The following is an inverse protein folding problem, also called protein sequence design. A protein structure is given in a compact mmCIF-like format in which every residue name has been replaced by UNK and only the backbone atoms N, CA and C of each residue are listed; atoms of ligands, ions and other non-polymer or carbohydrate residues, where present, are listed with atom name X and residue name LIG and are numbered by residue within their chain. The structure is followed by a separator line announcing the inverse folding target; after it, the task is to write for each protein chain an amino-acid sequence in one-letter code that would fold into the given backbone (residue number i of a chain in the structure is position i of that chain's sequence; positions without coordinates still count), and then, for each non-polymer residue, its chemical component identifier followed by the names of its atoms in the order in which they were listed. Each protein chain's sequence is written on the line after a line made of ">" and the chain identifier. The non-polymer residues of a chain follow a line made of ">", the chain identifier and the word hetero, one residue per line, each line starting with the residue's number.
data_IF_465051391374
#
_entry.id   IF_465051391374
#
_cell.length_a   1.000
_cell.length_b   1.000
_cell.length_c   1.000
_cell.angle_alpha   90.00
_cell.angle_beta   90.00
_cell.angle_gamma   90.00
#
_symmetry.space_group_name_H-M   'P 1'
#
loop_
_entity.id
_entity.type
_entity.pdbx_description
1 polymer ?
#
# COMPACT_ATOMS: atom_id res chain seq x y z
N UNK A 1 -38.92 23.65 -73.10
CA UNK A 1 -37.92 23.94 -73.71
C UNK A 1 -36.54 24.10 -73.39
N UNK A 2 -35.62 23.52 -73.19
CA UNK A 2 -33.53 24.14 -73.27
C UNK A 2 -33.24 24.11 -72.14
N UNK A 3 -32.71 22.99 -71.47
CA UNK A 3 -31.22 22.75 -70.79
C UNK A 3 -30.63 23.98 -70.32
N UNK A 4 -29.73 23.64 -69.70
CA UNK A 4 -28.01 24.31 -69.37
C UNK A 4 -27.59 23.84 -68.88
N UNK A 5 -26.08 23.24 -69.34
CA UNK A 5 -24.93 22.12 -68.82
C UNK A 5 -24.56 22.36 -67.79
N UNK A 6 -23.93 21.08 -67.04
CA UNK A 6 -22.94 21.18 -66.29
C UNK A 6 -21.67 21.52 -66.57
N UNK A 7 -20.53 22.15 -66.21
CA UNK A 7 -19.13 22.07 -66.57
C UNK A 7 -18.68 21.12 -65.49
N UNK A 8 -18.29 19.95 -66.07
CA UNK A 8 -17.06 19.03 -65.93
C UNK A 8 -15.77 19.87 -64.97
N UNK A 9 -15.62 19.29 -63.41
CA UNK A 9 -14.46 19.80 -62.84
C UNK A 9 -13.33 18.89 -63.47
N UNK A 10 -12.24 19.85 -64.09
CA UNK A 10 -11.05 18.84 -64.64
C UNK A 10 -10.40 18.79 -63.76
N UNK A 11 -9.61 17.35 -63.41
CA UNK A 11 -8.27 17.17 -62.96
C UNK A 11 -7.35 18.29 -62.82
N UNK A 12 -6.48 18.70 -61.84
CA UNK A 12 -5.18 19.24 -61.49
C UNK A 12 -4.27 18.56 -62.02
N UNK A 13 -3.47 18.80 -62.65
CA UNK A 13 -2.19 17.92 -63.27
C UNK A 13 -1.03 17.84 -62.07
N UNK A 14 -0.80 16.17 -61.99
CA UNK A 14 0.37 15.99 -61.42
C UNK A 14 1.55 16.61 -61.13
N UNK A 15 1.88 17.44 -61.36
CA UNK A 15 2.95 18.21 -61.25
C UNK A 15 3.08 19.47 -60.28
N UNK A 16 1.76 19.58 -59.76
CA UNK A 16 1.55 20.65 -58.76
C UNK A 16 1.75 19.81 -56.73
N UNK A 17 1.20 18.72 -56.79
CA UNK A 17 1.05 17.63 -55.49
C UNK A 17 3.11 17.81 -55.45
N UNK A 18 3.55 17.08 -56.20
CA UNK A 18 5.14 17.14 -55.91
C UNK A 18 5.96 18.03 -55.64
N UNK A 19 5.50 19.45 -55.69
CA UNK A 19 6.03 20.54 -55.45
C UNK A 19 5.21 21.08 -53.95
N UNK A 20 4.26 20.97 -53.68
CA UNK A 20 3.59 21.06 -52.56
C UNK A 20 4.42 20.35 -51.17
N UNK A 21 5.03 18.94 -51.68
CA UNK A 21 5.43 18.11 -50.47
C UNK A 21 6.86 18.25 -50.71
N UNK A 22 7.49 18.47 -51.56
CA UNK A 22 9.24 19.12 -51.54
C UNK A 22 9.32 19.87 -50.92
N UNK A 23 8.39 21.08 -50.54
CA UNK A 23 8.63 22.35 -49.92
C UNK A 23 7.93 22.21 -48.57
N UNK A 24 7.11 20.96 -48.35
CA UNK A 24 6.97 20.69 -46.89
C UNK A 24 8.33 19.76 -46.09
N UNK A 25 8.72 18.80 -46.88
CA UNK A 25 9.79 17.95 -46.65
C UNK A 25 10.95 19.04 -46.36
N UNK A 26 11.16 20.24 -46.74
CA UNK A 26 12.20 21.07 -46.83
C UNK A 26 12.47 22.40 -45.97
N UNK A 27 10.81 22.39 -45.48
CA UNK A 27 10.54 23.13 -44.39
C UNK A 27 10.54 22.23 -42.95
N UNK A 28 10.27 20.98 -43.09
CA UNK A 28 10.71 19.98 -41.43
C UNK A 28 12.07 20.21 -41.44
N UNK A 29 12.89 19.69 -42.81
CA UNK A 29 14.29 19.98 -41.69
C UNK A 29 14.79 20.99 -41.45
N UNK A 30 14.09 22.46 -41.58
CA UNK A 30 14.86 23.48 -40.99
C UNK A 30 14.22 23.55 -39.27
N UNK A 31 13.26 23.52 -39.41
CA UNK A 31 12.71 23.40 -37.74
C UNK A 31 13.28 22.31 -37.18
N UNK A 32 13.79 21.29 -37.51
CA UNK A 32 14.64 19.85 -36.74
C UNK A 32 16.01 20.50 -36.26
N UNK A 33 16.74 21.06 -37.19
CA UNK A 33 18.29 22.21 -36.93
C UNK A 33 18.41 23.17 -35.79
N UNK A 34 16.96 23.55 -35.19
CA UNK A 34 16.88 24.97 -34.36
C UNK A 34 16.64 24.79 -32.93
N UNK A 35 16.25 23.08 -32.37
CA UNK A 35 15.76 22.98 -31.23
C UNK A 35 17.21 22.16 -30.58
N UNK A 36 18.19 22.11 -31.34
CA UNK A 36 19.48 21.95 -30.77
C UNK A 36 20.34 22.21 -29.39
N UNK A 37 19.80 23.67 -28.97
CA UNK A 37 20.82 24.06 -28.11
C UNK A 37 19.88 25.17 -27.19
N UNK A 38 19.39 24.01 -26.31
CA UNK A 38 18.76 24.75 -25.10
C UNK A 38 19.53 23.78 -24.53
N UNK A 39 20.86 24.36 -23.30
CA UNK A 39 21.44 23.97 -22.75
C UNK A 39 20.48 23.14 -21.28
N UNK A 40 20.56 21.38 -21.43
CA UNK A 40 19.64 21.48 -20.44
C UNK A 40 20.52 21.72 -18.54
N UNK A 41 19.61 22.33 -17.85
CA UNK A 41 20.14 22.46 -16.76
C UNK A 41 20.74 21.11 -16.37
N UNK A 42 22.07 20.99 -16.01
CA UNK A 42 22.69 19.84 -15.48
C UNK A 42 22.19 19.42 -14.21
N UNK A 43 21.49 18.63 -13.84
CA UNK A 43 21.01 17.50 -12.80
C UNK A 43 22.20 17.34 -12.46
N UNK A 44 22.98 18.22 -11.36
CA UNK A 44 24.16 17.61 -10.68
C UNK A 44 23.63 16.16 -10.48
N UNK A 45 24.43 15.36 -10.65
CA UNK A 45 24.13 13.53 -10.15
C UNK A 45 23.99 13.75 -8.66
N UNK A 46 22.85 13.48 -7.73
CA UNK A 46 22.67 13.62 -6.37
C UNK A 46 23.95 13.08 -5.59
N UNK A 47 24.77 13.90 -5.00
CA UNK A 47 26.19 13.69 -4.13
C UNK A 47 26.12 12.24 -4.16
N UNK A 48 26.90 11.11 -4.75
CA UNK A 48 27.10 10.24 -4.17
C UNK A 48 27.45 9.60 -2.24
N UNK A 49 28.41 11.16 -1.86
CA UNK A 49 28.06 11.24 -0.62
C UNK A 49 27.90 11.40 0.45
N UNK A 50 26.51 11.81 0.43
CA UNK A 50 25.18 12.16 0.78
C UNK A 50 24.37 11.17 0.92
N UNK A 51 24.62 9.92 -0.12
CA UNK A 51 23.30 8.73 0.10
C UNK A 51 24.30 7.72 0.62
N UNK A 52 25.54 8.01 1.07
CA UNK A 52 26.61 7.04 1.31
C UNK A 52 26.69 7.14 2.85
N UNK A 53 26.61 8.75 3.72
CA UNK A 53 26.68 9.28 4.56
C UNK A 53 25.26 8.79 5.82
N UNK A 54 24.30 9.11 4.41
CA UNK A 54 22.52 8.73 4.88
C UNK A 54 22.51 7.17 5.42
N UNK A 55 23.01 6.37 4.72
CA UNK A 55 22.87 5.01 4.90
C UNK A 55 23.63 4.23 5.42
N UNK A 56 24.80 4.94 5.97
CA UNK A 56 25.75 4.59 7.71
C UNK A 56 25.01 4.90 8.42
N UNK A 57 24.02 6.08 8.43
CA UNK A 57 23.74 6.77 9.78
C UNK A 57 22.15 6.15 9.66
N UNK A 58 21.49 5.82 9.15
CA UNK A 58 20.55 4.73 9.58
C UNK A 58 20.37 3.23 9.80
N UNK A 59 22.11 2.82 9.18
CA UNK A 59 22.36 1.18 9.29
C UNK A 59 22.86 1.55 10.97
N UNK A 60 23.30 2.46 11.56
CA UNK A 60 24.14 2.68 12.53
C UNK A 60 22.88 2.70 13.76
N UNK A 61 21.74 3.58 13.38
CA UNK A 61 20.35 3.69 14.19
C UNK A 61 20.15 2.62 14.30
N UNK A 62 19.76 1.51 13.15
CA UNK A 62 18.89 0.60 13.17
C UNK A 62 19.41 -1.04 14.09
N UNK A 63 20.70 -0.98 13.79
CA UNK A 63 21.64 -1.45 14.81
C UNK A 63 21.48 -1.31 16.10
N UNK A 64 21.62 -0.35 16.60
CA UNK A 64 21.74 0.53 18.25
C UNK A 64 20.00 0.08 19.03
N UNK A 65 19.00 -0.15 17.46
CA UNK A 65 17.48 0.12 18.31
C UNK A 65 17.73 -1.78 18.07
N UNK A 66 18.07 -2.77 17.22
CA UNK A 66 18.17 -3.75 17.63
C UNK A 66 18.60 -4.38 18.64
N UNK A 67 19.70 -3.83 18.99
CA UNK A 67 20.50 -4.41 20.26
C UNK A 67 19.90 -3.95 21.34
N UNK A 68 18.81 -2.92 21.52
CA UNK A 68 18.31 -1.68 22.37
C UNK A 68 16.85 -2.72 22.48
N UNK A 69 16.49 -3.77 21.32
CA UNK A 69 15.36 -4.90 21.50
C UNK A 69 14.29 -3.59 20.87
N UNK A 70 14.40 -3.05 20.81
CA UNK A 70 13.29 -1.47 19.71
C UNK A 70 13.03 -2.03 18.54
N UNK A 71 12.13 -2.95 18.34
CA UNK A 71 12.10 -3.47 16.68
C UNK A 71 11.43 -2.64 16.01
N UNK A 72 10.80 -2.20 16.39
CA UNK A 72 9.85 -1.28 15.51
C UNK A 72 10.39 -0.40 14.98
N UNK A 73 11.59 0.58 15.72
CA UNK A 73 12.57 1.71 14.59
C UNK A 73 13.20 0.90 14.43
N UNK A 74 14.10 -0.31 14.86
CA UNK A 74 14.87 0.02 13.75
C UNK A 74 14.17 -0.98 12.47
N UNK A 75 12.74 -1.89 12.71
CA UNK A 75 12.76 -2.34 11.16
C UNK A 75 12.24 -0.74 10.40
N UNK A 76 11.77 0.15 11.02
CA UNK A 76 12.06 1.39 10.12
C UNK A 76 12.73 1.72 9.19
N UNK A 77 14.16 1.60 10.10
CA UNK A 77 15.39 1.98 9.88
C UNK A 77 16.11 1.38 8.86
N UNK A 78 15.60 0.10 9.06
CA UNK A 78 15.82 -1.00 7.55
C UNK A 78 15.14 -1.17 6.78
N UNK A 79 13.97 -0.42 6.50
CA UNK A 79 12.85 -0.29 5.66
C UNK A 79 13.36 1.07 4.85
N UNK A 80 13.71 1.82 5.13
CA UNK A 80 14.52 3.33 5.11
C UNK A 80 15.45 2.53 3.97
N UNK A 81 16.63 1.88 4.35
CA UNK A 81 17.64 1.73 3.68
C UNK A 81 17.42 0.00 2.57
N UNK A 82 16.29 -0.22 2.93
CA UNK A 82 15.84 -0.97 1.87
C UNK A 82 14.92 -0.14 0.63
N UNK A 83 14.67 1.19 0.90
CA UNK A 83 14.07 2.34 -0.15
C UNK A 83 15.41 2.76 -0.47
N UNK A 84 16.63 2.93 -0.44
CA UNK A 84 17.88 3.40 -0.54
C UNK A 84 18.64 2.32 -1.39
N UNK A 85 18.68 0.78 -1.31
CA UNK A 85 19.04 -0.02 -1.76
C UNK A 85 18.24 -1.34 -1.96
N UNK A 86 17.80 -1.34 -2.60
CA UNK A 86 16.28 -2.45 -3.17
C UNK A 86 16.64 -3.73 -3.73
N UNK A 87 18.10 -3.83 -3.99
CA UNK A 87 18.88 -5.34 -4.28
C UNK A 87 19.60 -5.44 -3.54
N UNK A 88 19.84 -5.05 -2.30
CA UNK A 88 20.34 -5.45 -1.00
C UNK A 88 20.22 -6.65 -0.13
N UNK A 89 20.52 -8.00 -0.67
CA UNK A 89 19.80 -9.09 -0.11
C UNK A 89 20.16 -9.14 1.87
N UNK A 90 20.92 -8.45 2.24
CA UNK A 90 21.28 -8.35 3.52
C UNK A 90 19.88 -7.27 4.38
N UNK A 91 19.93 -6.29 3.34
CA UNK A 91 18.71 -5.27 4.27
C UNK A 91 17.35 -6.09 3.76
N UNK A 92 17.09 -6.89 2.63
CA UNK A 92 15.76 -7.83 2.61
C UNK A 92 15.86 -8.75 3.34
N UNK A 93 17.02 -9.74 3.79
CA UNK A 93 16.57 -10.33 4.95
C UNK A 93 16.09 -9.61 6.26
N UNK A 94 17.26 -9.35 6.90
CA UNK A 94 16.64 -8.26 8.07
C UNK A 94 15.36 -8.07 8.23
N UNK A 95 14.67 -6.89 7.16
CA UNK A 95 13.35 -6.05 7.30
C UNK A 95 12.59 -7.72 7.38
N UNK A 96 12.41 -8.47 6.63
CA UNK A 96 11.57 -9.99 6.47
C UNK A 96 11.80 -10.63 8.30
N UNK A 97 12.91 -10.61 8.93
CA UNK A 97 13.28 -11.61 9.92
C UNK A 97 12.29 -10.48 11.07
N UNK A 98 12.88 -8.98 10.99
CA UNK A 98 12.03 -8.23 11.81
C UNK A 98 10.84 -7.94 11.53
N UNK A 99 10.24 -8.13 10.75
CA UNK A 99 8.36 -7.81 10.19
C UNK A 99 7.76 -9.01 11.20
N UNK A 100 8.62 -10.23 10.85
CA UNK A 100 7.99 -11.75 11.21
C UNK A 100 7.99 -11.39 13.10
N UNK A 101 9.32 -11.27 13.79
CA UNK A 101 9.60 -11.06 14.81
C UNK A 101 8.30 -10.14 15.62
N UNK A 102 8.11 -8.56 14.97
CA UNK A 102 7.26 -7.98 15.30
C UNK A 102 5.69 -8.47 15.12
N UNK A 103 5.74 -9.52 14.06
CA UNK A 103 4.31 -9.90 13.67
C UNK A 103 3.29 -10.93 14.94
N UNK A 104 4.92 -11.12 15.37
CA UNK A 104 4.54 -12.84 16.28
C UNK A 104 4.65 -11.59 17.72
N UNK A 105 5.16 -11.14 18.05
CA UNK A 105 4.67 -10.08 19.26
C UNK A 105 3.25 -9.69 19.47
N UNK A 106 3.32 -9.29 18.27
CA UNK A 106 2.21 -8.73 18.06
C UNK A 106 0.64 -9.11 18.33
N UNK A 107 0.68 -10.60 17.53
CA UNK A 107 -0.16 -12.25 17.61
C UNK A 107 -0.01 -12.54 19.11
N UNK A 108 0.98 -12.60 19.92
CA UNK A 108 1.42 -12.85 21.32
C UNK A 108 0.37 -11.93 22.25
N UNK A 109 0.51 -10.78 22.54
CA UNK A 109 0.03 -9.53 22.94
C UNK A 109 -1.41 -9.90 22.60
N UNK A 110 -2.01 -10.15 21.30
CA UNK A 110 -3.31 -9.53 21.12
C UNK A 110 -4.01 -11.30 21.59
N UNK A 111 -3.41 -12.06 21.40
CA UNK A 111 -3.96 -13.32 21.92
C UNK A 111 -4.24 -13.81 23.70
N UNK A 112 -3.57 -12.46 24.30
CA UNK A 112 -3.28 -12.48 25.51
C UNK A 112 -4.36 -11.47 26.02
N UNK A 113 -4.37 -10.51 25.21
CA UNK A 113 -5.58 -9.70 25.19
C UNK A 113 -7.20 -9.98 25.50
N UNK A 114 -7.49 -11.08 24.43
CA UNK A 114 -8.10 -11.81 24.12
C UNK A 114 -9.20 -12.30 25.38
N UNK A 115 -8.26 -13.34 25.67
CA UNK A 115 -8.02 -13.96 26.62
C UNK A 115 -8.28 -13.36 27.99
N UNK A 116 -7.56 -12.23 28.83
CA UNK A 116 -8.13 -11.50 29.39
C UNK A 116 -9.40 -10.62 29.54
N UNK A 117 -9.77 -10.06 28.40
CA UNK A 117 -10.82 -10.14 27.96
C UNK A 117 -12.30 -10.74 28.22
N UNK A 118 -11.81 -12.18 28.04
CA UNK A 118 -13.23 -13.58 28.42
C UNK A 118 -13.05 -13.37 30.33
N UNK A 119 -11.82 -13.00 30.56
CA UNK A 119 -11.94 -13.10 32.18
C UNK A 119 -12.73 -11.96 32.67
N UNK A 120 -13.19 -11.18 31.98
CA UNK A 120 -13.98 -9.84 32.50
C UNK A 120 -12.52 -9.13 33.24
N UNK A 121 -11.63 -8.72 32.61
CA UNK A 121 -10.57 -8.20 32.57
C UNK A 121 -9.86 -7.35 31.91
N UNK A 122 -10.72 -5.77 31.75
CA UNK A 122 -10.78 -4.93 30.79
C UNK A 122 -9.53 -4.13 30.62
N UNK A 123 -9.18 -3.39 31.96
CA UNK A 123 -7.83 -3.10 32.12
C UNK A 123 -6.61 -3.27 32.25
N UNK A 124 -6.28 -4.45 31.94
CA UNK A 124 -5.11 -5.65 31.66
C UNK A 124 -5.19 -6.15 29.93
N UNK A 125 -6.90 -6.38 29.35
CA UNK A 125 -7.10 -6.72 27.75
C UNK A 125 -6.70 -5.46 27.07
N UNK A 126 -6.83 -3.73 27.81
CA UNK A 126 -6.78 -2.68 26.94
C UNK A 126 -5.09 -2.16 27.22
N UNK A 127 -4.10 -3.04 27.85
CA UNK A 127 -2.93 -3.01 27.88
C UNK A 127 -2.49 -3.70 26.51
N UNK A 128 -2.59 -5.10 26.74
CA UNK A 128 -2.35 -6.31 25.72
C UNK A 128 -2.69 -5.48 23.93
N UNK A 129 -4.08 -5.11 23.98
CA UNK A 129 -4.34 -4.66 22.53
C UNK A 129 -3.17 -3.74 22.30
N UNK A 130 -3.02 -2.40 23.04
CA UNK A 130 -2.13 -1.51 23.18
C UNK A 130 -0.72 -2.01 22.75
N UNK A 131 -0.04 -2.96 23.95
CA UNK A 131 0.91 -3.67 23.08
C UNK A 131 0.99 -4.20 21.68
N UNK A 132 -0.04 -4.83 21.25
CA UNK A 132 -0.18 -5.20 19.95
C UNK A 132 -0.19 -4.11 19.16
N UNK A 133 -0.53 -2.51 19.35
CA UNK A 133 -0.39 -1.88 18.39
C UNK A 133 0.84 -0.91 18.64
N UNK A 134 1.62 -1.04 19.07
CA UNK A 134 3.27 -1.20 19.22
C UNK A 134 3.96 -1.86 18.21
N UNK A 135 3.79 -2.54 18.08
CA UNK A 135 4.29 -3.97 17.31
C UNK A 135 3.80 -3.95 15.56
N UNK A 136 2.26 -3.70 15.59
CA UNK A 136 1.71 -3.38 14.44
C UNK A 136 0.50 -2.44 14.76
N UNK A 137 0.95 -1.22 14.03
CA UNK A 137 -0.07 0.05 14.95
C UNK A 137 -1.52 0.14 13.75
N UNK A 138 -1.63 -1.05 12.62
CA UNK A 138 -2.55 -1.02 12.12
C UNK A 138 -3.32 -2.41 12.32
N UNK A 139 -2.75 -3.02 12.70
CA UNK A 139 -3.45 -4.69 13.59
C UNK A 139 -5.49 -4.09 13.97
N UNK A 140 -6.47 -5.15 12.93
CA UNK A 140 -7.67 -4.13 12.53
C UNK A 140 -8.13 -4.76 14.06
N UNK A 141 -8.21 -5.91 14.46
CA UNK A 141 -8.94 -6.54 15.48
C UNK A 141 -8.66 -5.99 16.69
N UNK A 142 -7.17 -5.45 17.27
CA UNK A 142 -7.03 -5.12 18.50
C UNK A 142 -7.87 -3.17 18.52
N UNK A 143 -7.71 -2.74 17.61
CA UNK A 143 -8.48 -1.43 17.74
C UNK A 143 -9.95 -1.45 17.82
N UNK A 144 -10.09 -2.40 17.32
CA UNK A 144 -12.09 -3.29 17.36
C UNK A 144 -12.17 -3.50 19.05
N UNK A 145 -11.87 -3.68 19.29
CA UNK A 145 -11.33 -4.48 20.87
C UNK A 145 -11.69 -2.70 21.62
N UNK A 146 -10.30 -2.48 21.33
CA UNK A 146 -10.21 -0.83 22.08
C UNK A 146 -11.15 -0.26 21.70
N UNK A 147 -12.05 0.57 20.32
CA UNK A 147 -12.88 1.18 20.38
C UNK A 147 -14.10 0.90 20.43
N UNK A 148 -14.48 -0.35 20.79
CA UNK A 148 -16.14 -0.49 20.03
C UNK A 148 -16.37 -1.82 21.15
N UNK A 149 -15.35 -2.18 21.92
CA UNK A 149 -15.91 -4.04 22.81
C UNK A 149 -15.65 -3.75 24.39
N UNK A 150 -14.69 -2.69 25.04
CA UNK A 150 -14.21 -2.25 25.86
C UNK A 150 -14.50 -0.89 27.16
N UNK A 151 -15.86 -1.25 27.72
CA UNK A 151 -17.02 -0.43 28.14
C UNK A 151 -16.59 0.84 28.68
N UNK A 152 -15.04 0.47 29.58
CA UNK A 152 -14.96 1.24 30.52
C UNK A 152 -14.35 2.75 30.26
N UNK A 153 -14.12 4.05 31.43
CA UNK A 153 -13.44 4.84 31.47
C UNK A 153 -12.54 4.51 30.72
N UNK A 154 -12.13 4.03 28.94
CA UNK A 154 -10.99 4.26 28.73
C UNK A 154 -10.76 5.37 28.02
N UNK A 155 -11.25 6.52 27.73
CA UNK A 155 -10.64 7.81 27.00
C UNK A 155 -10.73 9.18 28.33
N UNK A 156 -9.92 9.40 28.14
CA UNK A 156 -10.00 11.15 28.63
C UNK A 156 -10.09 11.92 27.82
N UNK A 157 -10.97 13.11 27.71
CA UNK A 157 -11.17 13.72 26.83
C UNK A 157 -10.12 15.16 26.78
N UNK A 158 -9.63 15.64 25.34
CA UNK A 158 -8.50 16.79 25.45
C UNK A 158 -9.41 18.08 24.52
N UNK A 159 -9.14 18.57 24.83
CA UNK A 159 -9.55 19.76 24.22
C UNK A 159 -8.72 20.74 23.44
N UNK A 160 -7.93 20.49 22.43
CA UNK A 160 -6.64 20.65 21.07
C UNK A 160 -7.10 22.53 21.13
N UNK A 161 -5.58 22.28 21.74
CA UNK A 161 -5.04 24.19 21.73
C UNK A 161 -4.32 24.74 21.00
N UNK A 162 -4.36 26.45 20.05
CA UNK A 162 -3.63 26.61 19.06
C UNK A 162 -1.90 25.81 18.86
N UNK A 163 -2.09 25.48 17.93
CA UNK A 163 -0.42 25.03 17.97
C UNK A 163 0.00 23.37 18.53
N UNK A 164 -1.39 22.64 19.32
CA UNK A 164 -1.20 21.60 19.61
C UNK A 164 -0.98 20.77 18.29
N UNK A 165 0.42 19.52 18.44
CA UNK A 165 0.16 18.17 17.36
C UNK A 165 -0.05 16.75 18.30
N UNK A 166 -0.19 15.81 17.52
CA UNK A 166 -0.26 14.77 18.17
C UNK A 166 1.13 14.30 18.96
N UNK A 167 2.40 14.56 18.71
CA UNK A 167 3.29 14.72 19.54
C UNK A 167 3.78 15.06 20.32
N UNK A 168 3.59 16.35 20.59
CA UNK A 168 3.23 17.51 21.77
C UNK A 168 2.41 16.57 22.91
N UNK A 169 0.86 16.13 22.35
CA UNK A 169 -0.23 15.84 22.93
C UNK A 169 0.16 14.69 23.78
N UNK A 170 1.11 13.57 22.96
CA UNK A 170 1.69 12.41 23.40
C UNK A 170 2.44 12.44 24.08
N UNK A 171 3.35 13.51 24.34
CA UNK A 171 4.95 13.98 25.51
C UNK A 171 3.81 14.63 26.36
N UNK A 172 2.93 15.26 26.78
CA UNK A 172 1.97 15.76 27.49
C UNK A 172 1.55 14.88 28.48
N UNK A 173 0.69 14.26 27.99
CA UNK A 173 -0.22 12.93 28.23
C UNK A 173 0.30 11.22 28.36
N UNK A 174 1.34 10.71 27.51
CA UNK A 174 1.43 9.74 28.05
C UNK A 174 3.43 10.02 28.61
N UNK A 175 3.72 10.89 29.03
CA UNK A 175 4.96 11.64 28.83
C UNK A 175 5.81 11.10 27.73
N UNK A 176 5.25 10.42 26.57
CA UNK A 176 6.41 9.91 25.45
C UNK A 176 5.68 10.22 24.15
N UNK A 177 6.65 11.26 23.37
CA UNK A 177 6.31 11.79 22.12
C UNK A 177 6.17 10.77 21.39
N UNK A 178 6.81 9.35 21.43
CA UNK A 178 6.64 8.31 20.22
C UNK A 178 5.26 7.49 20.17
N UNK A 179 4.34 7.94 21.50
CA UNK A 179 2.67 7.42 21.55
C UNK A 179 1.90 8.08 20.60
N UNK A 180 2.40 9.37 20.02
CA UNK A 180 1.38 9.76 18.98
C UNK A 180 0.75 9.39 17.95
N UNK A 181 0.95 7.78 18.00
CA UNK A 181 0.38 7.18 17.29
C UNK A 181 -0.91 6.66 18.14
N UNK A 182 -1.17 6.53 19.41
CA UNK A 182 -2.40 6.43 20.36
C UNK A 182 -3.10 7.58 19.96
N UNK A 183 -2.82 9.02 19.73
CA UNK A 183 -3.35 10.23 19.31
C UNK A 183 -4.19 9.75 17.92
N UNK A 184 -3.97 9.11 16.87
CA UNK A 184 -4.29 9.24 15.96
C UNK A 184 -5.27 7.99 15.76
N UNK A 185 -4.90 6.88 16.62
CA UNK A 185 -5.25 5.47 16.32
C UNK A 185 -6.90 5.90 16.99
N UNK A 186 -7.15 6.62 18.11
CA UNK A 186 -8.23 6.64 18.41
C UNK A 186 -9.04 8.09 18.12
N UNK A 187 -8.38 8.82 17.15
CA UNK A 187 -9.27 10.14 16.41
C UNK A 187 -9.17 10.57 15.20
N UNK A 188 -9.97 10.32 14.58
CA UNK A 188 -10.26 11.09 13.34
C UNK A 188 -9.27 12.29 12.97
N UNK A 189 -7.87 12.38 13.27
CA UNK A 189 -7.12 13.59 13.26
C UNK A 189 -6.74 13.32 11.85
N UNK A 190 -6.48 14.16 10.96
CA UNK A 190 -5.77 14.84 9.61
C UNK A 190 -4.39 14.03 9.62
N UNK A 191 -4.43 13.42 8.27
CA UNK A 191 -2.88 12.93 8.02
C UNK A 191 -1.61 13.72 8.25
N UNK A 192 -1.17 14.72 8.82
CA UNK A 192 -0.32 15.41 9.05
C UNK A 192 -0.12 15.24 11.06
N UNK A 193 -1.55 14.62 11.50
CA UNK A 193 -1.54 14.57 13.06
C UNK A 193 -1.59 16.07 13.98
N UNK A 194 -2.38 16.99 13.09
CA UNK A 194 -2.57 18.51 13.60
C UNK A 194 -4.38 18.57 13.73
N UNK A 195 -4.50 17.95 15.23
CA UNK A 195 -6.09 18.22 15.09
C UNK A 195 -6.48 19.70 14.85
N UNK A 196 -7.58 20.18 15.00
CA UNK A 196 -7.50 21.81 14.56
C UNK A 196 -8.26 22.07 15.40
N UNK A 197 -7.52 22.98 15.96
CA UNK A 197 -7.88 24.00 17.64
C UNK A 197 -9.29 23.94 18.05
N UNK A 198 -9.68 23.23 19.09
CA UNK A 198 -10.88 23.36 19.69
C UNK A 198 -11.76 22.08 19.42
N UNK A 199 -11.04 21.08 18.91
CA UNK A 199 -11.42 19.72 18.26
C UNK A 199 -11.39 18.87 19.57
N UNK A 200 -12.31 18.21 20.14
CA UNK A 200 -12.57 17.07 21.08
C UNK A 200 -11.88 16.09 20.66
N UNK A 201 -10.61 15.36 21.52
CA UNK A 201 -9.93 14.15 21.32
C UNK A 201 -10.05 13.32 22.15
N UNK A 202 -10.55 11.86 21.75
CA UNK A 202 -10.57 10.75 23.13
C UNK A 202 -8.80 10.00 23.11
N UNK A 203 -8.12 10.32 24.17
CA UNK A 203 -7.22 9.88 24.23
C UNK A 203 -7.19 9.19 25.54
N UNK A 204 -6.44 7.37 25.03
CA UNK A 204 -6.63 6.47 25.76
C UNK A 204 -6.03 6.43 26.84
N UNK A 205 -6.73 6.11 28.03
CA UNK A 205 -6.12 6.31 29.60
C UNK A 205 -5.35 4.70 29.63
N UNK A 206 -3.58 5.13 29.53
CA UNK A 206 -2.80 4.09 29.89
C UNK A 206 -2.24 4.20 31.43
N UNK A 207 -2.88 3.05 32.09
CA UNK A 207 -3.15 3.33 33.82
C UNK A 207 -1.50 3.35 34.36
N UNK A 208 -1.55 4.73 34.63
CA UNK A 208 -0.43 5.44 35.65
C UNK A 208 -0.46 4.45 36.94
N UNK A 209 0.28 3.81 37.54
CA UNK A 209 0.82 3.35 38.63
C UNK A 209 -0.45 3.01 39.75
N UNK A 210 -0.96 1.96 40.09
CA UNK A 210 -1.41 2.17 41.07
C UNK A 210 -0.84 2.66 42.54
N UNK A 211 -1.17 3.17 43.16
CA UNK A 211 -0.06 3.58 44.38
C UNK A 211 0.21 2.20 45.02
N UNK A 212 1.06 1.78 45.24
CA UNK A 212 1.73 0.44 45.83
C UNK A 212 1.78 -0.77 44.58
N UNK A 213 2.01 -0.83 43.20
CA UNK A 213 2.32 -1.69 42.33
C UNK A 213 3.60 -2.21 42.78
N UNK A 214 4.30 -3.17 42.14
CA UNK A 214 5.66 -3.65 42.52
C UNK A 214 6.40 -2.63 41.58
N UNK A 215 7.47 -2.08 41.93
CA UNK A 215 8.38 -1.02 40.86
C UNK A 215 8.53 -2.19 39.83
N UNK A 216 8.58 -2.20 38.37
CA UNK A 216 9.27 -2.75 37.63
C UNK A 216 10.65 -2.32 37.49
N UNK A 217 11.08 -2.37 38.39
CA UNK A 217 12.89 -2.30 38.25
C UNK A 217 13.46 -3.10 39.21
N UNK A 218 13.47 -4.46 38.18
CA UNK A 218 14.46 -5.62 38.46
C UNK A 218 13.82 -6.80 37.90
N UNK A 219 14.37 -7.52 37.18
CA UNK A 219 14.32 -8.42 36.39
C UNK A 219 13.14 -8.64 35.05
N UNK A 220 13.76 -8.18 34.31
CA UNK A 220 13.39 -9.47 32.36
C UNK A 220 14.20 -10.04 33.22
N UNK A 221 13.38 -11.40 33.05
CA UNK A 221 14.60 -13.00 33.35
C UNK A 221 15.28 -13.13 31.96
N UNK A 222 16.71 -13.73 31.67
CA UNK A 222 16.84 -14.25 30.56
C UNK A 222 15.83 -15.00 30.11
N UNK A 223 15.58 -14.37 28.46
CA UNK A 223 15.49 -15.65 27.28
C UNK A 223 16.55 -17.31 27.95
N UNK A 224 15.37 -18.62 28.44
CA UNK A 224 15.89 -19.28 28.35
C UNK A 224 15.33 -20.41 27.42
N UNK A 225 16.11 -21.30 26.34
CA UNK A 225 15.78 -21.99 25.07
C UNK A 225 14.94 -23.03 25.32
N UNK A 226 13.36 -23.54 25.13
CA UNK A 226 13.17 -24.52 25.06
C UNK A 226 13.80 -25.26 23.38
N UNK A 227 14.86 -26.27 23.63
CA UNK A 227 14.94 -27.45 22.96
C UNK A 227 13.27 -28.02 22.69
N UNK A 228 12.87 -28.15 21.11
CA UNK A 228 11.77 -28.68 20.96
C UNK A 228 12.24 -29.75 19.39
N UNK A 229 12.44 -31.06 19.90
CA UNK A 229 13.11 -31.81 18.96
C UNK A 229 12.32 -32.01 17.14
N UNK A 230 12.77 -32.29 16.29
CA UNK A 230 12.21 -32.70 15.03
C UNK A 230 11.71 -33.98 15.65
N UNK A 231 10.91 -34.67 14.58
CA UNK A 231 10.73 -35.79 13.76
C UNK A 231 10.75 -35.46 11.93
N UNK A 232 11.69 -36.06 11.16
CA UNK A 232 11.56 -36.77 10.72
C UNK A 232 10.59 -36.98 9.30
N UNK A 233 11.22 -36.65 8.13
CA UNK A 233 10.93 -36.78 6.87
C UNK A 233 9.87 -38.40 6.67
N UNK A 234 8.36 -37.82 6.12
CA UNK A 234 8.12 -39.16 5.29
C UNK A 234 7.37 -38.63 3.85
N UNK A 235 8.25 -38.88 2.94
CA UNK A 235 8.01 -39.39 1.45
C UNK A 235 6.93 -40.21 1.34
N UNK A 236 5.47 -39.47 0.48
CA UNK A 236 4.40 -40.44 -0.35
C UNK A 236 4.35 -39.12 -1.61
N UNK A 237 4.79 -40.13 -2.69
CA UNK A 237 4.94 -41.12 -3.34
C UNK A 237 2.92 -39.96 -4.67
N UNK A 238 3.46 -40.39 -5.94
CA UNK A 238 2.16 -39.89 -6.66
C UNK A 238 1.07 -40.58 -6.50
N UNK A 239 0.06 -40.28 -6.75
CA UNK A 239 -0.96 -41.08 -7.11
C UNK A 239 -1.98 -40.08 -8.43
N UNK A 240 -1.58 -40.62 -9.63
CA UNK A 240 -2.52 -40.38 -10.89
C UNK A 240 -3.56 -41.19 -11.06
N UNK A 241 -4.27 -40.52 -11.18
CA UNK A 241 -5.97 -40.97 -10.78
C UNK A 241 -6.30 -39.90 -12.46
N UNK A 242 -6.66 -40.70 -13.33
CA UNK A 242 -7.58 -40.31 -14.52
C UNK A 242 -8.91 -39.88 -14.10
N UNK A 243 -9.60 -38.48 -14.32
CA UNK A 243 -10.84 -39.06 -14.21
C UNK A 243 -11.85 -39.00 -15.87
N UNK A 244 -12.33 -39.68 -15.83
CA UNK A 244 -13.60 -39.74 -17.07
C UNK A 244 -14.43 -39.61 -16.76
N UNK A 245 -15.52 -38.67 -16.73
CA UNK A 245 -17.11 -38.37 -16.63
C UNK A 245 -17.56 -39.37 -17.12
N UNK A 246 -18.51 -40.39 -16.32
CA UNK A 246 -19.49 -40.99 -16.98
C UNK A 246 -20.89 -40.24 -16.31
N UNK A 247 -22.03 -39.98 -17.55
CA UNK A 247 -23.28 -39.56 -17.11
C UNK A 247 -24.56 -40.04 -16.35
N UNK A 248 -24.56 -40.04 -15.01
CA UNK A 248 -26.36 -39.80 -14.95
C UNK A 248 -26.94 -39.33 -14.17
N UNK A 249 -27.99 -38.81 -14.09
CA UNK A 249 -28.47 -38.10 -13.17
C UNK A 249 -28.56 -36.73 -12.86
N UNK A 250 -30.01 -36.56 -13.94
CA UNK A 250 -30.76 -34.87 -13.84
C UNK A 250 -32.07 -35.31 -13.62
N UNK A 251 -32.39 -34.68 -12.62
CA UNK A 251 -33.48 -33.55 -12.46
C UNK A 251 -33.97 -32.87 -11.18
N UNK A 252 -33.45 -31.65 -11.17
CA UNK A 252 -33.70 -30.59 -10.78
C UNK A 252 -32.88 -29.70 -10.61
N UNK A 253 -31.40 -30.15 -10.23
CA UNK A 253 -30.08 -29.66 -10.33
C UNK A 253 -29.65 -29.01 -11.21
N UNK A 254 -30.08 -29.58 -12.41
CA UNK A 254 -29.56 -29.33 -13.67
C UNK A 254 -29.62 -27.85 -14.11
N UNK A 255 -30.81 -27.00 -14.04
CA UNK A 255 -31.33 -25.93 -14.29
C UNK A 255 -31.14 -24.74 -13.62
N UNK A 256 -30.42 -25.10 -12.29
CA UNK A 256 -30.09 -24.20 -11.24
C UNK A 256 -28.40 -23.77 -11.65
N UNK A 257 -27.62 -25.35 -12.27
CA UNK A 257 -26.39 -25.45 -12.60
C UNK A 257 -26.07 -24.58 -14.18
N UNK A 258 -27.26 -24.84 -14.91
CA UNK A 258 -27.19 -24.49 -16.35
C UNK A 258 -27.35 -22.93 -15.86
N UNK A 259 -28.41 -22.48 -15.29
CA UNK A 259 -28.05 -20.68 -15.33
C UNK A 259 -26.69 -20.45 -14.46
N UNK A 260 -26.37 -20.77 -13.63
CA UNK A 260 -25.36 -20.47 -13.07
C UNK A 260 -24.06 -20.92 -14.14
N UNK A 261 -23.90 -21.60 -15.11
CA UNK A 261 -22.72 -21.94 -15.90
C UNK A 261 -23.31 -20.58 -17.05
N UNK A 262 -24.51 -20.53 -17.67
CA UNK A 262 -24.82 -19.09 -18.68
C UNK A 262 -24.36 -18.15 -17.83
N UNK A 263 -24.17 -17.62 -17.00
CA UNK A 263 -24.51 -16.65 -16.24
C UNK A 263 -22.63 -16.13 -15.85
N UNK A 264 -21.99 -17.67 -15.58
CA UNK A 264 -20.77 -17.65 -15.70
C UNK A 264 -20.10 -17.01 -17.15
N UNK A 265 -20.54 -17.69 -18.12
CA UNK A 265 -20.15 -17.74 -19.57
C UNK A 265 -20.21 -16.05 -19.97
N UNK A 266 -21.68 -15.48 -19.60
CA UNK A 266 -21.79 -14.25 -20.46
C UNK A 266 -20.85 -13.26 -19.44
N UNK A 267 -20.58 -13.46 -17.52
CA UNK A 267 -19.24 -12.04 -17.21
C UNK A 267 -18.21 -12.83 -17.90
N UNK A 268 -17.86 -14.00 -18.09
CA UNK A 268 -16.05 -14.04 -18.73
C UNK A 268 -16.17 -13.74 -20.08
N UNK A 269 -16.99 -13.47 -21.23
CA UNK A 269 -16.92 -12.90 -22.26
C UNK A 269 -17.50 -11.31 -22.09
N UNK A 270 -17.61 -10.55 -21.25
CA UNK A 270 -17.55 -9.44 -20.65
C UNK A 270 -16.08 -8.86 -19.95
N UNK A 271 -15.96 -9.55 -18.76
CA UNK A 271 -14.58 -10.00 -18.74
C UNK A 271 -13.59 -9.58 -19.88
N UNK A 272 -13.30 -10.95 -20.53
CA UNK A 272 -12.92 -10.25 -22.13
C UNK A 272 -12.98 -9.39 -22.57
N UNK A 273 -13.69 -8.33 -23.09
CA UNK A 273 -14.23 -7.11 -23.31
C UNK A 273 -13.12 -5.77 -22.86
N UNK A 274 -13.35 -6.11 -21.54
CA UNK A 274 -12.96 -4.96 -20.60
C UNK A 274 -11.32 -5.48 -20.74
N UNK A 275 -10.80 -6.25 -20.32
CA UNK A 275 -9.35 -6.87 -21.11
C UNK A 275 -8.94 -6.28 -22.22
N UNK A 276 -9.94 -6.46 -23.31
CA UNK A 276 -9.30 -6.16 -24.61
C UNK A 276 -9.30 -4.41 -24.28
N UNK A 277 -10.28 -3.88 -23.88
CA UNK A 277 -10.24 -2.05 -23.35
C UNK A 277 -9.04 -1.69 -22.68
N UNK A 278 -8.49 -2.38 -22.12
CA UNK A 278 -6.98 -2.55 -20.76
C UNK A 278 -8.17 -1.73 -19.30
N UNK A 279 -9.11 -1.87 -18.98
CA UNK A 279 -10.39 -1.71 -18.00
C UNK A 279 -9.87 -2.63 -16.82
N UNK A 280 -8.75 -3.03 -16.44
CA UNK A 280 -8.13 -3.88 -15.61
C UNK A 280 -9.05 -4.38 -14.17
N UNK A 281 -9.24 -2.80 -13.78
CA UNK A 281 -10.02 -3.47 -12.22
C UNK A 281 -11.16 -3.45 -12.51
N UNK A 282 -11.94 -3.12 -13.18
CA UNK A 282 -13.23 -3.39 -13.93
C UNK A 282 -13.38 -5.35 -13.97
N UNK A 283 -12.62 -5.29 -15.34
CA UNK A 283 -12.39 -6.62 -15.52
C UNK A 283 -12.01 -7.64 -14.37
N UNK A 284 -11.05 -7.18 -13.31
CA UNK A 284 -11.22 -7.96 -12.31
C UNK A 284 -12.31 -8.42 -10.85
N UNK A 285 -12.45 -7.41 -10.70
CA UNK A 285 -14.12 -6.97 -10.01
C UNK A 285 -14.97 -8.07 -10.77
N UNK A 286 -15.42 -8.18 -11.84
CA UNK A 286 -16.03 -9.14 -12.64
C UNK A 286 -15.66 -10.93 -12.60
N UNK A 287 -14.31 -10.68 -13.02
CA UNK A 287 -13.46 -11.94 -13.08
C UNK A 287 -14.00 -12.27 -11.74
N UNK A 288 -13.81 -12.08 -10.49
CA UNK A 288 -13.68 -12.48 -9.29
C UNK A 288 -15.01 -13.05 -8.71
N UNK A 289 -15.85 -12.86 -9.49
CA UNK A 289 -17.62 -13.02 -9.12
C UNK A 289 -18.02 -14.33 -9.87
N UNK A 290 -17.23 -14.77 -10.81
CA UNK A 290 -17.34 -16.34 -11.35
C UNK A 290 -16.22 -16.99 -10.70
N UNK A 291 -17.24 -18.13 -10.72
CA UNK A 291 -16.07 -19.96 -9.98
C UNK A 291 -15.24 -19.74 -10.44
N UNK A 292 -13.79 -20.13 -9.41
CA UNK A 292 -12.52 -19.98 -10.06
C UNK A 292 -12.22 -21.48 -10.64
N UNK A 293 -12.99 -22.64 -10.24
CA UNK A 293 -12.85 -23.64 -11.75
C UNK A 293 -13.32 -23.50 -12.74
N UNK A 294 -14.22 -21.89 -12.98
CA UNK A 294 -14.53 -21.68 -14.39
C UNK A 294 -13.36 -21.58 -15.77
N UNK A 295 -13.15 -22.95 -16.04
CA UNK A 295 -12.54 -22.78 -17.40
C UNK A 295 -11.00 -21.72 -16.56
N UNK A 296 -10.19 -20.84 -17.10
CA UNK A 296 -8.54 -20.48 -16.71
C UNK A 296 -8.96 -19.46 -16.27
N UNK A 297 -10.22 -18.80 -15.06
CA UNK A 297 -10.58 -17.26 -14.38
C UNK A 297 -9.14 -17.40 -13.60
N UNK A 298 -8.89 -18.19 -12.89
CA UNK A 298 -7.91 -18.46 -12.09
C UNK A 298 -6.80 -17.65 -12.01
N UNK A 299 -6.35 -18.22 -13.88
CA UNK A 299 -4.97 -17.70 -14.25
C UNK A 299 -5.34 -16.10 -14.91
N UNK A 300 -6.14 -15.72 -15.09
CA UNK A 300 -6.70 -15.14 -15.50
C UNK A 300 -6.91 -13.36 -14.78
N UNK A 301 -7.41 -14.25 -13.37
CA UNK A 301 -7.71 -13.11 -12.46
C UNK A 301 -6.08 -13.06 -11.48
N UNK A 302 -4.89 -13.78 -12.04
CA UNK A 302 -3.69 -13.66 -11.89
C UNK A 302 -2.83 -12.83 -12.34
N UNK A 303 -3.49 -13.21 -13.91
CA UNK A 303 -2.78 -11.87 -14.96
C UNK A 303 -3.06 -10.86 -14.96
N UNK A 304 -4.25 -10.54 -14.79
CA UNK A 304 -5.55 -9.10 -14.38
C UNK A 304 -4.64 -8.62 -13.00
N UNK A 305 -4.09 -9.06 -11.75
CA UNK A 305 -4.05 -8.62 -10.82
C UNK A 305 -2.40 -8.30 -10.88
N UNK A 306 -1.48 -9.04 -12.28
CA UNK A 306 -0.07 -8.71 -12.59
C UNK A 306 -0.32 -7.23 -13.37
N UNK A 307 -1.31 -7.29 -14.33
CA UNK A 307 -1.25 -6.67 -15.01
C UNK A 307 -1.72 -4.92 -14.51
N UNK A 308 -2.72 -5.13 -13.66
CA UNK A 308 -2.65 -4.04 -12.99
C UNK A 308 -1.60 -3.08 -11.72
N UNK A 309 -1.11 -4.31 -11.03
CA UNK A 309 0.58 -3.82 -10.66
C UNK A 309 1.03 -3.18 -11.45
N UNK A 310 1.74 -3.66 -12.45
CA UNK A 310 2.60 -3.52 -13.71
C UNK A 310 2.27 -2.05 -14.16
N UNK A 311 1.09 -1.69 -13.97
CA UNK A 311 0.31 -0.19 -14.91
C UNK A 311 0.33 0.78 -13.51
N UNK A 312 0.01 0.30 -12.27
CA UNK A 312 0.37 1.14 -10.76
C UNK A 312 1.88 1.61 -10.81
N UNK A 313 2.78 0.22 -11.19
CA UNK A 313 4.28 0.99 -10.85
C UNK A 313 4.43 1.26 -12.20
N UNK A 314 4.16 1.58 -13.14
CA UNK A 314 4.20 2.70 -14.02
C UNK A 314 4.00 4.18 -13.74
N UNK A 315 2.87 4.15 -12.99
CA UNK A 315 2.26 5.70 -12.71
C UNK A 315 3.22 5.74 -11.63
N UNK A 316 3.05 4.86 -10.93
CA UNK A 316 3.99 5.45 -9.65
C UNK A 316 5.54 6.12 -10.02
N UNK A 317 6.71 5.60 -11.14
CA UNK A 317 7.72 5.86 -11.43
C UNK A 317 7.33 6.95 -12.30
N UNK A 318 6.77 7.46 -13.11
CA UNK A 318 6.30 8.54 -13.30
C UNK A 318 5.46 10.08 -12.47
N UNK A 319 4.89 9.50 -11.39
CA UNK A 319 4.99 10.05 -10.35
C UNK A 319 6.32 10.32 -9.36
N UNK A 320 7.40 10.18 -9.39
CA UNK A 320 8.65 10.21 -8.73
C UNK A 320 9.28 11.86 -10.04
N UNK A 321 9.06 10.83 -11.19
CA UNK A 321 9.85 11.64 -11.71
C UNK A 321 9.54 13.02 -11.90
N UNK A 322 7.95 13.55 -12.10
CA UNK A 322 7.58 14.61 -12.13
C UNK A 322 8.03 15.21 -11.01
N UNK A 323 7.89 14.70 -9.68
CA UNK A 323 7.98 15.33 -8.41
C UNK A 323 9.70 15.78 -8.45
N UNK A 324 10.63 14.78 -8.60
CA UNK A 324 11.94 15.61 -8.86
C UNK A 324 12.33 16.45 -9.80
N UNK A 325 11.32 16.74 -10.93
CA UNK A 325 11.63 17.46 -11.88
C UNK A 325 10.52 19.09 -11.14
N UNK A 326 9.70 18.94 -9.69
CA UNK A 326 9.22 20.21 -9.29
C UNK A 326 8.07 20.36 -9.85
N UNK A 327 7.66 19.30 -11.21
CA UNK A 327 5.99 19.15 -11.73
C UNK A 327 4.84 18.26 -11.29
N UNK A 328 4.93 19.11 -9.39
CA UNK A 328 3.61 18.86 -9.08
C UNK A 328 2.53 18.24 -9.25
N UNK A 329 1.90 19.16 -10.20
CA UNK A 329 0.63 18.92 -10.52
C UNK A 329 1.06 17.41 -12.12
N UNK A 330 1.77 17.50 -12.10
CA UNK A 330 1.47 15.76 -12.87
C UNK A 330 2.37 14.62 -12.03
N UNK A 331 2.85 15.05 -10.86
CA UNK A 331 3.21 13.82 -9.38
C UNK A 331 2.30 13.62 -9.26
N UNK A 332 0.92 14.66 -8.63
CA UNK A 332 -0.16 14.15 -7.94
C UNK A 332 -1.11 13.63 -9.12
N UNK A 333 -1.11 13.91 -10.40
CA UNK A 333 -2.18 12.95 -11.35
C UNK A 333 -1.74 11.64 -11.55
N UNK A 334 -0.23 11.37 -11.51
CA UNK A 334 0.10 9.97 -11.76
C UNK A 334 -0.09 8.84 -10.39
N UNK A 335 -0.06 9.75 -9.04
CA UNK A 335 0.04 8.88 -7.93
C UNK A 335 -1.49 8.94 -7.68
N UNK A 336 -2.40 9.62 -8.12
CA UNK A 336 -3.91 9.18 -8.38
C UNK A 336 -4.40 8.49 -8.91
N UNK A 337 -3.80 7.72 -10.01
CA UNK A 337 -3.67 6.82 -11.08
C UNK A 337 -3.35 5.76 -10.31
N UNK A 338 -2.10 5.28 -9.45
CA UNK A 338 -1.74 4.43 -8.71
C UNK A 338 -3.00 4.02 -7.91
N UNK A 339 -3.39 4.65 -7.13
CA UNK A 339 -4.67 4.38 -6.29
C UNK A 339 -5.87 4.12 -6.87
N UNK A 340 -6.44 4.78 -8.16
CA UNK A 340 -7.29 4.05 -8.59
C UNK A 340 -7.11 2.59 -9.15
N UNK A 341 -5.86 1.95 -9.39
CA UNK A 341 -5.45 0.94 -9.73
C UNK A 341 -4.98 0.37 -8.10
N UNK A 342 -4.92 0.20 -6.91
CA UNK A 342 -4.46 -0.23 -5.68
C UNK A 342 -4.72 1.05 -4.69
N UNK A 343 -6.10 0.77 -4.67
CA UNK A 343 -6.45 1.77 -3.59
C UNK A 343 -5.86 1.89 -2.59
N UNK A 344 -4.98 0.67 -1.52
CA UNK A 344 -4.21 0.70 -0.43
C UNK A 344 -2.77 0.82 -0.74
N UNK A 345 -2.37 1.49 -1.69
CA UNK A 345 -1.06 1.46 -1.68
C UNK A 345 -0.20 2.37 -1.46
N UNK A 346 0.48 2.63 0.34
CA UNK A 346 0.64 3.09 1.08
C UNK A 346 1.64 4.40 0.67
N UNK A 347 2.85 4.27 0.00
CA UNK A 347 3.85 4.50 -0.74
C UNK A 347 2.65 5.74 -1.31
N UNK A 348 1.99 5.71 -2.61
CA UNK A 348 1.44 6.55 -2.86
C UNK A 348 0.59 7.37 -2.80
N UNK A 349 -0.16 6.87 -1.29
CA UNK A 349 -1.08 7.58 -0.47
C UNK A 349 0.50 9.21 0.10
N UNK A 350 0.81 8.32 0.97
CA UNK A 350 2.19 9.40 1.29
C UNK A 350 3.37 10.08 0.19
N UNK A 351 3.44 9.76 -0.95
CA UNK A 351 3.93 10.52 -2.01
C UNK A 351 2.87 11.83 -2.57
N UNK A 352 1.80 11.07 -2.65
CA UNK A 352 0.70 12.12 -2.77
C UNK A 352 0.46 13.40 -2.35
N UNK A 353 0.61 12.92 -0.99
CA UNK A 353 0.23 13.75 0.41
C UNK A 353 1.42 14.79 0.31
N UNK A 354 2.69 14.37 0.05
CA UNK A 354 3.80 14.74 0.10
C UNK A 354 3.83 16.26 -0.91
N UNK A 355 3.87 15.77 -2.44
CA UNK A 355 3.41 16.24 -3.33
C UNK A 355 2.43 17.87 -3.14
N UNK A 356 1.07 17.44 -2.41
CA UNK A 356 0.01 18.07 -2.30
C UNK A 356 0.45 19.03 -0.98
N UNK A 357 0.71 18.87 -0.07
CA UNK A 357 1.78 19.80 0.65
C UNK A 357 2.81 20.75 0.29
N UNK A 358 3.47 20.50 -0.75
CA UNK A 358 4.80 21.55 -1.31
C UNK A 358 3.81 22.27 -2.34
N UNK A 359 2.85 21.76 -2.73
CA UNK A 359 2.37 22.89 -3.92
C UNK A 359 1.70 23.57 -2.86
N UNK A 360 1.06 23.59 -1.84
CA UNK A 360 0.60 24.51 -1.36
C UNK A 360 1.41 25.65 -0.55
N UNK A 361 2.75 25.63 -0.63
CA UNK A 361 4.13 26.08 0.05
C UNK A 361 4.25 27.00 -1.16
#
# INVERSE_FOLDING_TARGET
>A
MLFPMMPMLSCPPLGALRRFFLSILLFGSLVYSLSACAPQPKGTAPDPELFVSLSDTFRGKALAYENRGDLRRALQCWRILQSLSPRDKEITARVEKLTLETRTKATEHFQQGVALYQKGLPADARREFLYTLTYEQDHPEALDYLLNRLQDNVFNTYQVQEGDTCREIAKKIYHDAGKEFLVSAFNKVNSSCQPSPGTELKLVVLDQELPGGPKFSDAMPPQEGARVLAPGRQKRKEMEDTYNPGEAGVTNQAQAVEGGAKKNALKYDQAGKLLDQKKYVEALRLLRTIDAGYRDVAKLVAATDASIQQEADAHYRKGISYYLSEDLDKAIKEWEEVLRLRPDDLKAKKDLLNARRLKER
#
